data_IF_653987125109
#
_entry.id   IF_653987125109
#
_cell.length_a   1.000
_cell.length_b   1.000
_cell.length_c   1.000
_cell.angle_alpha   90.00
_cell.angle_beta   90.00
_cell.angle_gamma   90.00
#
_symmetry.space_group_name_H-M   'P 1'
#
loop_
_entity.id
_entity.type
_entity.pdbx_description
1 polymer ?
#
# COMPACT_ATOMS: atom_id res chain seq x y z
N UNK A 1 -26.85 0.20 0.67
CA UNK A 1 -26.30 0.08 -0.24
C UNK A 1 -24.43 0.76 -0.23
N UNK A 2 -24.86 2.12 0.00
CA UNK A 2 -23.38 3.23 0.05
C UNK A 2 -21.98 2.01 0.90
N UNK A 3 -22.49 1.66 2.26
CA UNK A 3 -21.76 1.47 3.37
C UNK A 3 -20.89 0.13 2.97
N UNK A 4 -21.68 -0.92 2.19
CA UNK A 4 -21.17 -2.03 1.49
C UNK A 4 -20.42 -2.19 0.26
N UNK A 5 -20.37 -1.38 -0.55
CA UNK A 5 -20.00 -0.88 -1.58
C UNK A 5 -18.37 0.01 -1.56
N UNK A 6 -18.55 0.49 -0.41
CA UNK A 6 -16.91 0.89 0.10
C UNK A 6 -16.57 -0.26 1.05
N UNK A 7 -17.02 -0.97 1.42
CA UNK A 7 -16.00 -1.97 2.14
C UNK A 7 -15.50 -2.87 1.00
N UNK A 8 -16.61 -3.22 -0.23
CA UNK A 8 -15.99 -4.30 -1.31
C UNK A 8 -14.98 -3.52 -1.79
N UNK A 9 -15.22 -1.86 -1.87
CA UNK A 9 -13.88 -1.65 -2.47
C UNK A 9 -12.36 -1.72 -1.96
N UNK A 10 -12.60 -1.51 -0.55
CA UNK A 10 -11.02 -1.41 0.19
C UNK A 10 -10.92 -2.62 0.04
N UNK A 11 -11.53 -3.72 0.17
CA UNK A 11 -11.42 -5.47 0.24
C UNK A 11 -10.75 -5.69 -0.93
N UNK A 12 -11.32 -5.88 -1.95
CA UNK A 12 -11.02 -5.89 -3.39
C UNK A 12 -9.94 -5.29 -3.59
N UNK A 13 -9.58 -4.06 -3.20
CA UNK A 13 -8.30 -3.55 -3.37
C UNK A 13 -7.02 -3.53 -2.35
N UNK A 14 -7.25 -3.60 -1.23
CA UNK A 14 -6.37 -4.88 -0.59
C UNK A 14 -6.10 -6.15 -0.75
N UNK A 15 -6.69 -7.09 -1.34
CA UNK A 15 -6.64 -8.33 -1.69
C UNK A 15 -5.83 -8.13 -3.01
N UNK A 16 -6.10 -7.20 -3.86
CA UNK A 16 -5.50 -6.99 -5.60
C UNK A 16 -4.01 -6.51 -5.06
N UNK A 17 -3.77 -5.69 -4.07
CA UNK A 17 -2.46 -5.11 -3.54
C UNK A 17 -1.38 -6.47 -3.01
N UNK A 18 -2.72 -7.76 -2.04
CA UNK A 18 -1.60 -7.95 -1.53
C UNK A 18 -0.98 -9.50 -2.55
N UNK A 19 -1.78 -9.67 -3.82
CA UNK A 19 -2.07 -10.70 -5.04
C UNK A 19 -0.83 -10.02 -5.66
N UNK A 20 -1.19 -9.10 -6.36
CA UNK A 20 0.31 -8.18 -6.56
C UNK A 20 1.96 -8.57 -6.40
N UNK A 21 1.91 -8.22 -4.79
CA UNK A 21 2.73 -9.19 -4.45
C UNK A 21 3.39 -10.59 -4.96
N UNK A 22 2.38 -10.99 -4.39
CA UNK A 22 2.91 -13.00 -5.26
C UNK A 22 3.10 -12.88 -6.59
N UNK A 23 1.98 -11.97 -7.36
CA UNK A 23 2.49 -12.13 -8.67
C UNK A 23 3.60 -11.75 -9.41
N UNK A 24 4.57 -10.58 -8.53
CA UNK A 24 5.83 -10.03 -8.48
C UNK A 24 6.65 -10.90 -8.07
N UNK A 25 6.62 -12.08 -6.87
CA UNK A 25 7.58 -12.50 -6.48
C UNK A 25 7.37 -14.09 -7.32
N UNK A 26 6.55 -14.45 -7.72
CA UNK A 26 6.23 -15.61 -8.96
C UNK A 26 6.87 -15.24 -9.86
N UNK A 27 7.44 -14.01 -10.24
CA UNK A 27 7.88 -13.75 -11.46
C UNK A 27 6.84 -13.74 -12.94
N UNK A 28 5.38 -13.62 -12.23
CA UNK A 28 4.37 -14.01 -13.56
C UNK A 28 3.61 -12.71 -14.20
N UNK A 29 4.37 -11.57 -13.68
CA UNK A 29 3.78 -10.36 -14.24
C UNK A 29 3.68 -9.66 -15.44
N UNK A 30 4.49 -10.42 -16.96
CA UNK A 30 4.78 -10.96 -17.89
C UNK A 30 4.50 -11.84 -18.48
N UNK A 31 3.26 -12.99 -17.86
CA UNK A 31 3.55 -14.09 -18.01
C UNK A 31 2.03 -14.28 -19.47
N UNK A 32 1.30 -13.01 -19.61
CA UNK A 32 0.12 -12.80 -20.25
C UNK A 32 0.46 -11.66 -21.82
N UNK A 33 0.77 -12.31 -22.85
CA UNK A 33 1.19 -11.10 -24.00
C UNK A 33 0.24 -9.90 -24.75
N UNK A 34 -1.27 -9.77 -24.03
CA UNK A 34 -2.00 -8.86 -24.37
C UNK A 34 -2.71 -8.35 -23.40
N UNK A 35 -3.22 -7.39 -23.45
CA UNK A 35 -4.37 -6.75 -22.78
C UNK A 35 -5.42 -6.54 -23.09
N UNK A 36 -6.71 -6.32 -22.59
CA UNK A 36 -6.90 -6.87 -21.34
C UNK A 36 -7.04 -8.57 -20.84
N UNK A 37 -7.39 -9.21 -21.82
CA UNK A 37 -7.22 -10.30 -21.23
C UNK A 37 -5.78 -10.85 -21.88
N UNK A 38 -5.53 -12.03 -21.58
CA UNK A 38 -3.87 -12.36 -21.63
C UNK A 38 -3.68 -13.10 -23.19
N UNK A 39 -5.12 -13.85 -23.35
CA UNK A 39 -4.77 -14.24 -25.21
C UNK A 39 -5.77 -14.15 -26.13
N UNK A 40 -6.04 -12.89 -25.97
CA UNK A 40 -7.09 -11.94 -26.76
C UNK A 40 -8.63 -12.62 -26.25
N UNK A 41 -8.78 -13.97 -25.98
CA UNK A 41 -10.21 -14.47 -25.77
C UNK A 41 -10.45 -14.52 -23.80
N UNK A 42 -11.52 -15.17 -23.53
CA UNK A 42 -11.68 -14.94 -22.19
C UNK A 42 -11.71 -16.85 -21.90
N UNK A 43 -11.38 -17.47 -22.21
CA UNK A 43 -10.69 -18.71 -22.07
C UNK A 43 -9.71 -18.35 -20.57
N UNK A 44 -9.49 -19.50 -19.70
CA UNK A 44 -9.04 -19.67 -18.38
C UNK A 44 -7.35 -19.59 -19.18
N UNK A 45 -6.42 -18.91 -18.89
CA UNK A 45 -4.64 -19.83 -19.53
C UNK A 45 -4.84 -20.84 -18.95
N UNK A 46 -3.89 -21.46 -19.82
CA UNK A 46 -3.42 -23.04 -19.16
C UNK A 46 -2.27 -23.29 -18.38
N UNK A 47 -1.52 -22.05 -18.39
CA UNK A 47 -0.03 -22.00 -17.74
C UNK A 47 -0.40 -21.02 -16.18
N UNK A 48 0.34 -21.73 -15.70
CA UNK A 48 0.04 -21.81 -13.97
C UNK A 48 0.55 -20.10 -14.00
N UNK A 49 1.69 -19.32 -14.22
CA UNK A 49 2.04 -17.97 -14.52
C UNK A 49 0.73 -16.66 -15.03
N UNK A 50 0.28 -17.18 -16.12
CA UNK A 50 -0.84 -17.09 -16.58
C UNK A 50 -1.74 -16.64 -16.24
N UNK A 51 -2.49 -18.04 -15.28
CA UNK A 51 -3.44 -17.78 -14.59
C UNK A 51 -3.57 -16.90 -13.28
N UNK A 52 -2.37 -16.87 -12.48
CA UNK A 52 -1.74 -15.95 -11.54
C UNK A 52 -1.91 -14.38 -12.16
N UNK A 53 -1.19 -13.98 -13.27
CA UNK A 53 -1.89 -12.86 -13.69
C UNK A 53 -3.14 -12.73 -13.91
N UNK A 54 -3.88 -13.20 -15.01
CA UNK A 54 -5.14 -13.39 -15.45
C UNK A 54 -5.98 -12.72 -14.02
N UNK A 55 -6.53 -13.97 -13.29
CA UNK A 55 -6.68 -13.62 -11.68
C UNK A 55 -6.33 -12.86 -11.46
N UNK A 56 -5.09 -12.01 -10.90
CA UNK A 56 -5.26 -10.57 -10.53
C UNK A 56 -5.69 -9.37 -11.04
N UNK A 57 -5.93 -9.59 -12.64
CA UNK A 57 -6.22 -8.66 -13.63
C UNK A 57 -7.90 -8.77 -13.43
N UNK A 58 -8.10 -9.76 -13.39
CA UNK A 58 -9.99 -10.07 -12.92
C UNK A 58 -10.00 -9.12 -11.67
N UNK A 59 -9.84 -9.86 -10.40
CA UNK A 59 -9.96 -9.31 -9.45
C UNK A 59 -9.94 -7.27 -9.26
N UNK A 60 -8.25 -6.94 -9.70
CA UNK A 60 -8.65 -5.65 -10.33
C UNK A 60 -9.39 -5.18 -10.85
N UNK A 61 -10.15 -5.32 -11.67
CA UNK A 61 -11.36 -5.40 -12.90
C UNK A 61 -12.51 -5.06 -11.90
N UNK A 62 -12.90 -5.78 -10.90
CA UNK A 62 -13.93 -5.70 -9.73
C UNK A 62 -13.49 -4.68 -8.98
N UNK A 63 -12.18 -4.50 -8.12
CA UNK A 63 -11.92 -3.57 -7.39
C UNK A 63 -11.96 -2.28 -7.85
N UNK A 64 -11.98 -1.98 -9.30
CA UNK A 64 -12.59 -0.68 -10.12
C UNK A 64 -13.69 -0.63 -10.03
N UNK A 65 -14.68 -1.46 -10.52
CA UNK A 65 -15.85 -1.47 -11.07
C UNK A 65 -16.82 -1.29 -9.07
N UNK A 66 -16.27 -1.59 -8.24
CA UNK A 66 -16.59 -1.42 -6.85
C UNK A 66 -16.22 0.16 -6.27
N UNK A 67 -14.73 0.52 -7.06
CA UNK A 67 -14.61 1.80 -6.65
C UNK A 67 -15.73 3.11 -7.67
N UNK A 68 -15.93 2.87 -8.83
CA UNK A 68 -16.82 3.10 -9.46
C UNK A 68 -18.69 3.44 -8.68
N UNK A 69 -18.68 2.26 -9.13
CA UNK A 69 -20.00 2.54 -7.85
C UNK A 69 -20.06 2.96 -6.87
N UNK A 70 -18.84 2.70 -6.16
CA UNK A 70 -18.85 3.99 -4.23
C UNK A 70 -18.79 5.29 -5.04
N UNK A 71 -18.04 5.64 -5.41
CA UNK A 71 -18.02 6.75 -6.00
C UNK A 71 -19.10 7.29 -6.64
N UNK A 72 -20.17 6.88 -7.11
CA UNK A 72 -21.23 7.02 -8.14
C UNK A 72 -22.63 7.31 -6.84
N UNK A 73 -22.05 6.53 -5.68
CA UNK A 73 -23.04 6.50 -4.58
C UNK A 73 -22.92 7.79 -3.69
N UNK A 74 -21.89 8.07 -3.80
CA UNK A 74 -21.03 9.03 -2.49
C UNK A 74 -21.37 10.58 -3.64
N UNK A 75 -21.37 10.55 -4.44
CA UNK A 75 -21.67 11.12 -5.67
C UNK A 75 -22.93 12.49 -5.50
N UNK A 76 -23.88 10.70 -5.19
CA UNK A 76 -25.47 11.07 -5.10
C UNK A 76 -25.57 11.35 -3.55
N UNK A 77 -24.83 11.07 -2.64
CA UNK A 77 -25.40 11.38 -1.22
C UNK A 77 -24.94 12.05 -0.49
N UNK A 78 -23.66 12.09 -0.79
CA UNK A 78 -22.58 12.98 -0.06
C UNK A 78 -22.57 14.22 -0.64
N UNK A 79 -21.90 15.66 0.69
CA UNK A 79 -21.06 16.57 -0.29
C UNK A 79 -19.99 16.67 0.54
N UNK A 80 -18.85 17.61 -0.07
CA UNK A 80 -17.55 18.21 0.68
C UNK A 80 -16.62 17.36 0.23
N UNK A 81 -16.15 17.07 1.35
CA UNK A 81 -14.60 16.25 1.41
C UNK A 81 -14.77 14.61 1.21
N UNK A 82 -15.89 13.77 1.50
CA UNK A 82 -16.31 12.55 1.29
C UNK A 82 -16.21 12.26 -0.45
N UNK A 83 -17.13 13.31 -0.88
CA UNK A 83 -16.95 13.54 -2.82
C UNK A 83 -15.37 13.01 -3.35
N UNK A 84 -14.82 14.50 -2.56
CA UNK A 84 -13.38 15.09 -3.30
C UNK A 84 -12.41 13.74 -3.10
N UNK A 85 -12.57 12.87 -1.58
CA UNK A 85 -11.71 11.52 -1.60
C UNK A 85 -12.62 10.46 -2.42
N UNK A 86 -13.33 10.16 -2.46
CA UNK A 86 -14.14 8.76 -3.67
C UNK A 86 -13.93 9.50 -4.87
N UNK A 87 -13.73 11.14 -5.20
CA UNK A 87 -13.26 10.98 -6.67
C UNK A 87 -12.17 10.79 -7.10
N UNK A 88 -11.00 11.16 -6.10
CA UNK A 88 -9.75 10.81 -5.92
C UNK A 88 -9.49 9.54 -6.35
N UNK A 89 -9.95 8.76 -5.22
CA UNK A 89 -9.65 7.21 -5.59
C UNK A 89 -10.33 6.79 -6.67
N UNK A 90 -11.32 7.33 -7.39
CA UNK A 90 -11.48 6.96 -9.10
C UNK A 90 -10.42 7.65 -9.84
N UNK A 91 -9.97 8.53 -9.81
CA UNK A 91 -8.90 8.93 -10.79
C UNK A 91 -8.23 7.82 -10.39
N UNK A 92 -7.23 7.72 -9.37
CA UNK A 92 -6.15 6.99 -9.58
C UNK A 92 -6.22 5.59 -9.73
N UNK A 93 -7.44 5.56 -9.67
CA UNK A 93 -7.72 3.59 -10.43
C UNK A 93 -7.74 3.87 -11.87
N UNK A 94 -8.32 5.04 -12.64
CA UNK A 94 -8.16 4.73 -13.88
C UNK A 94 -6.38 5.42 -14.07
N UNK A 95 -5.59 6.03 -13.26
CA UNK A 95 -4.40 5.93 -13.75
C UNK A 95 -3.42 4.60 -13.39
N UNK A 96 -4.10 4.20 -12.47
CA UNK A 96 -2.86 2.84 -11.73
C UNK A 96 -3.69 1.66 -13.32
N UNK A 97 -4.77 1.49 -13.91
CA UNK A 97 -5.51 0.79 -14.89
C UNK A 97 -4.32 1.17 -16.64
N UNK A 98 -4.14 2.43 -16.32
CA UNK A 98 -3.46 2.50 -17.51
C UNK A 98 -1.86 2.83 -17.53
N UNK A 99 -1.17 2.71 -15.68
CA UNK A 99 -0.02 2.08 -15.54
C UNK A 99 0.59 0.77 -16.06
N UNK A 100 -0.71 -0.26 -15.35
CA UNK A 100 -0.84 -1.72 -15.55
C UNK A 100 -0.77 -1.77 -17.12
N UNK A 101 -1.65 -1.05 -18.17
CA UNK A 101 -1.57 -1.62 -19.02
C UNK A 101 -0.27 -1.38 -20.17
N UNK A 102 0.36 -0.29 -19.46
CA UNK A 102 1.96 0.27 -20.20
C UNK A 102 3.15 -0.51 -19.99
N UNK A 103 3.20 -1.33 -18.35
CA UNK A 103 3.33 -2.17 -17.91
C UNK A 103 3.88 -3.44 -18.89
N UNK A 104 2.64 -3.50 -19.92
CA UNK A 104 2.43 -5.07 -20.97
C UNK A 104 2.79 -4.17 -22.01
N UNK A 105 2.21 -3.46 -22.68
CA UNK A 105 2.97 -2.72 -24.13
C UNK A 105 3.48 -1.57 -24.36
N UNK A 106 4.36 -1.40 -22.95
CA UNK A 106 5.48 -0.43 -23.27
C UNK A 106 6.91 -1.30 -23.23
N UNK A 107 7.07 -1.63 -24.46
CA UNK A 107 8.55 -2.34 -24.76
C UNK A 107 9.43 -1.05 -25.12
N UNK A 108 10.30 -0.43 -24.43
CA UNK A 108 11.59 0.82 -24.95
C UNK A 108 12.80 -0.37 -24.79
N UNK A 109 13.39 -0.94 -25.76
CA UNK A 109 14.42 -2.33 -25.92
C UNK A 109 15.58 -1.71 -25.14
N UNK A 110 16.09 -0.26 -24.56
CA UNK A 110 16.90 0.35 -24.55
C UNK A 110 16.36 0.76 -22.70
N UNK A 111 15.74 0.83 -22.55
CA UNK A 111 15.53 0.86 -21.35
C UNK A 111 14.92 0.16 -20.09
N UNK A 112 14.46 -1.36 -21.03
CA UNK A 112 13.48 -2.67 -20.37
C UNK A 112 13.63 -2.54 -18.39
N UNK A 113 14.53 -2.18 -18.21
CA UNK A 113 15.03 -2.98 -16.72
C UNK A 113 14.43 -1.55 -15.73
N UNK A 114 14.74 -0.29 -16.46
CA UNK A 114 14.31 0.48 -15.56
C UNK A 114 12.98 1.19 -15.61
N UNK A 115 12.68 1.24 -16.72
CA UNK A 115 11.38 1.68 -16.96
C UNK A 115 10.38 0.59 -16.50
N UNK A 116 10.45 -0.63 -16.26
CA UNK A 116 9.86 -1.33 -15.82
C UNK A 116 9.60 -1.38 -14.34
N UNK A 117 10.82 -1.27 -13.25
CA UNK A 117 10.98 -1.46 -12.39
C UNK A 117 10.50 0.07 -11.22
N UNK A 118 10.00 1.49 -12.37
CA UNK A 118 9.29 2.72 -12.15
C UNK A 118 8.39 2.03 -12.18
N UNK A 119 7.86 1.68 -13.65
CA UNK A 119 6.42 1.83 -13.63
C UNK A 119 6.00 0.87 -12.41
N UNK A 120 6.22 -0.38 -11.97
CA UNK A 120 6.00 -1.46 -11.42
C UNK A 120 6.34 -0.50 -9.45
N UNK A 121 7.26 0.10 -9.39
CA UNK A 121 6.56 1.08 -7.82
C UNK A 121 5.73 1.86 -8.12
N UNK A 122 5.48 2.67 -9.21
CA UNK A 122 4.48 3.64 -8.99
C UNK A 122 3.40 2.85 -9.43
N UNK A 123 2.44 2.19 -10.09
CA UNK A 123 1.68 1.12 -9.65
C UNK A 123 1.08 0.78 -8.33
N UNK A 124 2.12 0.41 -7.54
CA UNK A 124 1.88 -0.33 -6.54
C UNK A 124 1.51 1.69 -5.16
N UNK A 125 2.43 2.57 -5.57
CA UNK A 125 2.17 3.43 -4.81
C UNK A 125 1.01 4.17 -5.40
N UNK A 126 0.13 4.02 -6.49
CA UNK A 126 -1.35 4.53 -6.86
C UNK A 126 -2.29 3.72 -6.50
N UNK A 127 -1.73 2.52 -5.75
CA UNK A 127 -2.64 1.62 -5.38
C UNK A 127 -2.92 1.78 -3.75
N UNK A 128 -1.94 2.19 -3.20
CA UNK A 128 -1.70 2.84 -1.83
C UNK A 128 -2.56 4.02 -1.59
N UNK A 129 -2.62 5.09 -2.64
CA UNK A 129 -3.26 6.07 -2.78
C UNK A 129 -4.39 5.65 -2.95
N UNK A 130 -5.42 4.95 -3.41
CA UNK A 130 -6.41 4.53 -3.76
C UNK A 130 -6.86 3.85 -2.59
N UNK A 131 -6.47 2.91 -1.80
CA UNK A 131 -6.89 2.57 -0.55
C UNK A 131 -7.27 3.63 0.59
N UNK A 132 -6.04 4.00 0.51
CA UNK A 132 -5.55 5.68 1.30
C UNK A 132 -7.10 6.24 1.16
N UNK A 133 -7.53 6.58 0.40
CA UNK A 133 -8.62 7.22 -0.11
C UNK A 133 -10.08 6.62 0.29
N UNK A 134 -10.22 5.63 -0.11
CA UNK A 134 -11.65 4.74 0.19
C UNK A 134 -11.21 5.02 1.48
N UNK A 135 -10.72 4.21 2.49
CA UNK A 135 -10.67 3.92 3.89
C UNK A 135 -11.05 5.40 4.52
N UNK A 136 -10.35 6.41 3.73
CA UNK A 136 -10.67 8.20 3.94
C UNK A 136 -12.33 8.72 3.64
N UNK A 137 -12.13 7.93 3.08
CA UNK A 137 -14.11 8.13 2.23
C UNK A 137 -15.21 7.50 3.10
N UNK A 138 -14.53 5.99 3.73
CA UNK A 138 -15.35 5.67 4.20
C UNK A 138 -15.60 6.21 5.75
N UNK A 139 -14.31 6.43 6.69
CA UNK A 139 -14.06 7.20 7.87
C UNK A 139 -14.83 8.61 7.79
N UNK A 140 -14.66 9.25 6.62
CA UNK A 140 -15.55 10.53 6.79
C UNK A 140 -16.76 10.67 6.60
N UNK A 141 -17.60 9.29 6.40
CA UNK A 141 -18.94 9.20 6.27
C UNK A 141 -19.86 8.71 7.29
N UNK A 142 -18.93 7.39 8.09
CA UNK A 142 -19.03 6.83 9.14
C UNK A 142 -18.64 6.53 10.56
N UNK A 143 -17.68 7.45 10.14
CA UNK A 143 -17.07 7.51 11.91
C UNK A 143 -17.32 8.62 12.44
N UNK A 144 -18.51 8.24 13.71
CA UNK A 144 -18.84 9.33 14.93
C UNK A 144 -18.02 9.55 15.95
N UNK A 145 -17.90 10.87 16.49
CA UNK A 145 -17.39 11.33 17.56
C UNK A 145 -15.91 11.57 17.79
N UNK A 146 -15.34 12.21 18.71
CA UNK A 146 -13.94 12.33 19.32
C UNK A 146 -13.92 11.07 19.17
N UNK A 147 -12.90 10.28 18.53
CA UNK A 147 -12.26 8.90 18.70
C UNK A 147 -10.87 8.80 18.76
N UNK A 148 -10.38 8.55 19.84
CA UNK A 148 -8.54 8.17 20.25
C UNK A 148 -8.13 7.94 18.78
N UNK A 149 -6.76 8.42 18.46
CA UNK A 149 -6.44 8.48 17.52
C UNK A 149 -4.50 8.14 17.17
N UNK A 150 -4.62 8.25 16.41
CA UNK A 150 -3.15 7.59 16.43
C UNK A 150 -2.68 9.56 15.66
N UNK A 151 -1.40 10.12 16.69
CA UNK A 151 -0.79 11.46 16.13
C UNK A 151 -0.18 11.13 14.74
N UNK A 152 -0.21 12.45 14.28
CA UNK A 152 0.16 12.26 12.33
C UNK A 152 1.32 12.14 12.18
N UNK A 153 2.21 12.07 13.53
CA UNK A 153 3.91 12.40 13.42
C UNK A 153 4.15 10.78 13.18
N UNK A 154 3.00 9.75 13.58
CA UNK A 154 3.40 8.66 13.64
C UNK A 154 3.33 7.98 12.49
N UNK A 155 1.79 8.37 12.36
CA UNK A 155 1.75 8.33 10.28
C UNK A 155 2.48 8.23 9.72
N UNK A 156 2.85 9.63 9.64
CA UNK A 156 3.88 10.26 8.82
C UNK A 156 5.45 9.38 8.42
N UNK A 157 5.43 9.00 9.65
CA UNK A 157 6.84 7.98 9.80
C UNK A 157 6.47 6.57 9.49
N UNK A 158 5.03 6.09 9.66
CA UNK A 158 4.93 4.93 9.10
C UNK A 158 4.79 4.41 7.58
N UNK A 159 4.04 5.83 6.81
CA UNK A 159 4.15 6.53 5.49
C UNK A 159 5.39 6.45 4.96
N UNK A 160 6.33 7.14 5.04
CA UNK A 160 7.76 6.79 4.89
C UNK A 160 8.45 5.42 5.07
N UNK A 161 8.25 4.99 5.87
CA UNK A 161 8.54 3.42 6.28
C UNK A 161 8.37 2.59 5.02
N UNK A 162 7.18 2.53 4.86
CA UNK A 162 6.33 1.46 3.92
C UNK A 162 6.44 2.02 2.31
N UNK A 163 6.70 3.71 2.20
CA UNK A 163 7.65 4.02 0.32
C UNK A 163 8.67 3.34 0.52
N UNK A 164 9.64 3.90 1.57
CA UNK A 164 10.71 2.97 1.54
C UNK A 164 11.15 1.78 1.09
N UNK A 165 9.98 0.85 1.56
CA UNK A 165 10.03 -0.59 2.02
C UNK A 165 9.42 -0.82 0.18
N UNK A 166 8.55 -0.38 -0.32
CA UNK A 166 8.06 -0.52 -1.39
C UNK A 166 9.41 0.06 -2.46
N UNK A 167 10.16 1.17 -2.55
CA UNK A 167 11.53 1.07 -3.12
C UNK A 167 12.54 -0.35 -3.00
N UNK A 168 12.71 -0.62 -1.56
CA UNK A 168 13.36 -1.59 -1.58
C UNK A 168 12.81 -2.96 -2.13
N UNK A 169 11.49 -3.07 -1.57
CA UNK A 169 11.28 -4.51 -2.97
C UNK A 169 11.22 -4.36 -4.30
N UNK A 170 11.27 -3.37 -5.10
CA UNK A 170 10.79 -3.32 -6.62
C UNK A 170 12.26 -2.99 -7.32
N UNK A 171 13.07 -2.57 -6.15
CA UNK A 171 14.69 -2.23 -6.52
C UNK A 171 15.56 -3.32 -6.56
N UNK A 172 14.76 -4.62 -6.45
CA UNK A 172 15.21 -5.56 -5.73
C UNK A 172 16.56 -5.33 -4.67
N UNK A 173 16.82 -4.31 -3.71
CA UNK A 173 17.28 -4.12 -2.54
C UNK A 173 17.52 -4.90 -1.53
N UNK A 174 16.32 -5.55 -1.30
CA UNK A 174 15.94 -6.53 -0.44
C UNK A 174 17.13 -7.33 0.18
N UNK A 175 18.01 -7.98 -0.91
CA UNK A 175 19.11 -8.70 -0.14
C UNK A 175 20.64 -7.49 -0.26
N UNK A 176 20.46 -6.77 0.32
CA UNK A 176 21.79 -6.01 -0.47
C UNK A 176 22.63 -5.68 1.32
N UNK A 177 22.12 -6.38 2.50
CA UNK A 177 22.56 -6.33 3.55
C UNK A 177 22.96 -7.64 3.85
N UNK A 178 22.42 -8.78 2.81
CA UNK A 178 22.41 -9.75 3.51
C UNK A 178 21.29 -10.43 4.30
N UNK A 179 21.57 -11.67 4.70
CA UNK A 179 20.23 -12.00 5.56
C UNK A 179 20.31 -12.16 7.31
N UNK A 180 20.75 -10.95 7.49
CA UNK A 180 21.70 -10.50 9.13
C UNK A 180 20.62 -9.17 9.41
N UNK A 181 20.43 -9.29 10.92
CA UNK A 181 19.61 -8.44 11.20
C UNK A 181 20.32 -7.98 12.43
N UNK A 182 20.60 -7.16 13.25
CA UNK A 182 20.10 -5.69 12.85
C UNK A 182 21.81 -5.27 12.04
N UNK A 183 23.20 -5.63 11.97
CA UNK A 183 24.07 -5.56 11.02
C UNK A 183 23.83 -6.14 9.62
N UNK A 184 24.36 -5.08 8.88
CA UNK A 184 24.22 -5.11 7.16
C UNK A 184 25.62 -5.33 6.93
N UNK A 185 25.97 -6.48 5.83
CA UNK A 185 27.34 -6.50 5.70
C UNK A 185 28.82 -6.90 6.54
N UNK A 186 27.83 -7.25 8.01
CA UNK A 186 28.74 -7.74 8.98
C UNK A 186 28.72 -6.71 9.93
N UNK A 187 28.51 -5.25 9.44
CA UNK A 187 28.67 -4.46 10.17
C UNK A 187 27.19 -3.60 10.86
N UNK A 188 27.13 -2.87 12.11
CA UNK A 188 26.16 -1.70 12.20
C UNK A 188 26.13 -0.75 11.58
N UNK A 189 26.98 -0.14 11.19
CA UNK A 189 26.75 1.10 9.64
C UNK A 189 27.86 0.32 8.83
N UNK A 190 27.28 0.06 7.73
CA UNK A 190 27.64 -0.03 6.62
C UNK A 190 28.69 0.42 5.36
N UNK A 191 29.47 0.15 4.68
CA UNK A 191 30.49 0.87 3.70
C UNK A 191 28.86 1.34 2.61
N UNK A 192 28.88 2.78 2.48
CA UNK A 192 27.94 3.43 1.59
C UNK A 192 28.58 3.10 0.54
N UNK A 193 29.15 1.89 -0.60
CA UNK A 193 29.54 2.06 -2.04
C UNK A 193 28.32 1.87 -3.10
N UNK A 194 27.16 0.94 -2.58
CA UNK A 194 26.02 0.51 -3.18
C UNK A 194 25.00 1.23 -2.79
N UNK A 195 24.29 1.70 -3.39
CA UNK A 195 23.10 2.40 -3.47
C UNK A 195 21.93 1.68 -2.82
N UNK A 196 21.97 0.38 -3.37
CA UNK A 196 20.58 -0.79 -2.48
C UNK A 196 21.14 -1.10 -1.41
N UNK A 197 22.19 -0.89 -1.05
CA UNK A 197 22.80 -0.71 0.59
C UNK A 197 22.55 -0.02 1.33
N UNK A 198 22.50 1.60 0.66
CA UNK A 198 22.17 2.93 1.13
C UNK A 198 19.98 3.09 1.29
N UNK A 199 19.89 2.59 0.57
CA UNK A 199 18.24 2.17 0.65
C UNK A 199 18.20 1.74 1.65
N UNK A 200 18.63 0.11 1.47
CA UNK A 200 18.05 -0.71 2.62
C UNK A 200 18.58 -0.41 4.25
N UNK A 201 19.45 0.39 4.43
CA UNK A 201 20.23 1.14 5.56
C UNK A 201 19.16 2.29 6.38
N UNK A 202 18.68 3.20 4.91
CA UNK A 202 17.90 3.94 5.48
C UNK A 202 16.11 3.32 5.75
N UNK A 203 15.91 2.39 4.73
CA UNK A 203 14.69 1.56 4.80
C UNK A 203 14.57 1.06 6.74
N UNK A 204 15.05 0.22 7.23
CA UNK A 204 15.73 -0.47 8.36
C UNK A 204 15.78 0.58 9.14
N UNK A 205 16.43 1.72 9.41
CA UNK A 205 16.88 2.96 10.02
C UNK A 205 15.21 3.80 10.32
N UNK A 206 14.71 3.83 9.01
CA UNK A 206 13.44 4.59 9.32
C UNK A 206 12.16 3.47 9.89
N UNK A 207 12.43 2.51 10.00
CA UNK A 207 11.52 1.32 10.60
C UNK A 207 11.67 1.45 12.16
N UNK A 208 12.89 1.74 12.64
CA UNK A 208 13.39 1.67 14.02
C UNK A 208 12.94 3.12 14.68
N UNK A 209 13.15 4.17 13.75
CA UNK A 209 12.54 5.41 13.71
C UNK A 209 10.60 5.53 14.08
N UNK A 210 10.59 4.72 13.29
CA UNK A 210 8.93 4.21 13.25
C UNK A 210 8.42 3.92 14.52
N UNK A 211 8.76 2.29 15.00
CA UNK A 211 8.78 1.81 15.89
C UNK A 211 9.04 2.89 17.15
N UNK A 212 9.98 3.96 17.28
CA UNK A 212 10.17 4.85 18.36
C UNK A 212 8.54 5.50 18.91
N UNK A 213 8.47 5.75 17.08
CA UNK A 213 7.44 7.05 16.98
C UNK A 213 6.18 6.37 17.75
N UNK A 214 5.91 5.65 17.43
CA UNK A 214 4.56 4.46 18.15
C UNK A 214 4.92 4.40 19.39
N UNK A 215 6.04 3.95 19.89
CA UNK A 215 6.07 3.85 21.53
C UNK A 215 5.64 4.99 21.97
N UNK A 216 6.50 5.96 21.56
CA UNK A 216 6.06 7.40 22.27
C UNK A 216 4.25 7.97 22.05
N UNK A 217 3.87 7.74 20.71
CA UNK A 217 2.43 7.86 20.88
C UNK A 217 1.79 6.62 21.99
N UNK A 218 2.23 5.40 22.05
CA UNK A 218 1.66 4.56 23.56
C UNK A 218 1.94 4.90 24.62
N UNK A 219 3.12 5.69 25.15
CA UNK A 219 3.48 6.16 26.07
C UNK A 219 2.97 7.54 26.47
N UNK A 220 2.36 8.54 25.67
CA UNK A 220 2.39 9.55 25.67
C UNK A 220 0.73 9.52 25.84
N UNK A 221 0.31 9.13 25.24
CA UNK A 221 -1.11 8.58 25.42
C UNK A 221 -2.05 6.88 25.38
N UNK A 222 -1.73 6.48 26.13
CA UNK A 222 -2.26 5.16 26.61
C UNK A 222 -3.85 4.83 26.50
N UNK A 223 -4.09 4.32 25.20
CA UNK A 223 -5.48 3.99 25.05
C UNK A 223 -5.55 2.34 23.68
N UNK A 224 -6.80 2.24 24.06
CA UNK A 224 -6.41 1.37 23.13
C UNK A 224 -6.39 0.88 21.68
N UNK A 225 -6.40 2.17 21.26
CA UNK A 225 -5.95 2.47 19.79
C UNK A 225 -4.42 2.51 19.72
N UNK A 226 -3.61 3.23 20.36
CA UNK A 226 -2.45 3.21 20.74
C UNK A 226 -1.73 1.59 20.83
N UNK A 227 -2.28 1.02 21.99
CA UNK A 227 -1.72 -0.60 21.87
C UNK A 227 -2.27 -1.10 20.76
N UNK A 228 -3.26 -1.15 20.25
CA UNK A 228 -3.34 -1.77 19.07
C UNK A 228 -2.13 -1.40 17.92
N UNK A 229 -2.19 -0.30 18.13
CA UNK A 229 -1.18 0.04 16.98
C UNK A 229 0.10 -0.32 17.05
N UNK A 230 0.76 -0.33 18.48
CA UNK A 230 2.24 -0.73 18.47
C UNK A 230 1.82 -2.14 18.67
N UNK A 231 0.67 -2.78 19.19
CA UNK A 231 1.17 -4.22 18.63
C UNK A 231 1.14 -4.72 17.35
N UNK A 232 0.36 -3.98 16.49
CA UNK A 232 0.36 -4.53 14.93
C UNK A 232 2.06 -3.88 14.24
N UNK A 233 2.74 -2.93 14.91
CA UNK A 233 4.13 -2.31 14.77
C UNK A 233 4.89 -3.44 15.27
N UNK A 234 4.69 -4.44 16.21
CA UNK A 234 5.82 -4.80 16.91
C UNK A 234 5.35 -6.51 15.74
N UNK A 235 4.28 -6.80 15.28
CA UNK A 235 3.66 -7.59 14.48
C UNK A 235 4.63 -7.58 13.03
N UNK A 236 4.32 -6.70 12.36
CA UNK A 236 4.76 -6.13 11.25
C UNK A 236 6.48 -6.43 11.29
N UNK A 237 6.90 -5.82 12.48
CA UNK A 237 9.00 -6.00 12.67
C UNK A 237 8.93 -7.82 12.85
N UNK A 238 8.51 -8.37 13.38
CA UNK A 238 8.18 -9.91 13.39
C UNK A 238 8.51 -10.17 11.99
N UNK A 239 7.11 -10.17 11.10
CA UNK A 239 7.54 -10.42 9.81
C UNK A 239 8.69 -9.72 8.76
N UNK A 240 9.32 -8.38 9.38
CA UNK A 240 10.12 -7.89 8.51
C UNK A 240 11.24 -8.97 8.99
N UNK A 241 11.60 -9.15 10.17
CA UNK A 241 13.13 -9.39 10.16
C UNK A 241 12.84 -11.25 10.32
N UNK A 242 11.65 -11.81 10.43
CA UNK A 242 12.03 -13.02 10.07
C UNK A 242 11.82 -13.39 8.50
N UNK A 243 11.22 -12.62 7.90
CA UNK A 243 11.70 -12.77 6.25
C UNK A 243 13.18 -12.11 5.45
N UNK A 244 13.63 -11.61 6.21
CA UNK A 244 15.16 -11.40 5.96
C UNK A 244 16.24 -12.47 6.75
N UNK A 245 15.75 -12.65 7.91
CA UNK A 245 16.64 -14.07 8.57
C UNK A 245 16.49 -15.91 7.78
N UNK A 246 15.40 -15.46 7.19
CA UNK A 246 14.69 -16.80 5.96
C UNK A 246 15.58 -16.64 5.07
N UNK A 247 15.98 -15.59 4.35
CA UNK A 247 16.62 -15.85 3.20
C UNK A 247 15.22 -15.02 2.40
N UNK A 248 14.35 -14.04 2.45
CA UNK A 248 13.07 -13.76 2.14
C UNK A 248 12.12 -15.17 1.40
N UNK A 249 12.19 -16.01 2.50
CA UNK A 249 11.28 -16.32 2.32
C UNK A 249 9.55 -16.57 1.92
N UNK A 250 8.67 -17.13 0.90
CA UNK A 250 8.17 -16.39 0.76
C UNK A 250 6.63 -16.26 1.45
N UNK A 251 6.44 -16.95 2.23
CA UNK A 251 5.09 -17.36 2.63
C UNK A 251 5.33 -16.06 3.98
N UNK A 252 6.63 -15.43 4.43
CA UNK A 252 6.67 -14.75 5.38
C UNK A 252 7.00 -13.19 5.09
N UNK A 253 7.15 -12.98 3.51
CA UNK A 253 7.32 -11.99 2.65
C UNK A 253 6.13 -11.91 2.29
N UNK A 254 5.28 -13.15 2.07
CA UNK A 254 3.74 -12.39 1.94
C UNK A 254 3.03 -11.49 2.80
N UNK A 255 3.42 -12.63 4.41
CA UNK A 255 2.49 -11.48 5.49
C UNK A 255 3.29 -10.34 6.10
N UNK A 256 4.43 -9.86 5.55
CA UNK A 256 5.15 -8.82 5.77
C UNK A 256 4.32 -7.84 4.98
N UNK A 257 4.41 -8.22 3.42
CA UNK A 257 3.25 -7.28 2.55
C UNK A 257 2.44 -7.31 2.73
N UNK A 258 1.11 -8.24 3.16
CA UNK A 258 -0.10 -8.16 3.81
C UNK A 258 -0.24 -7.36 5.22
N UNK A 259 0.84 -7.78 6.05
CA UNK A 259 -0.03 -7.05 6.87
C UNK A 259 0.56 -5.28 6.87
N UNK A 260 1.56 -5.20 6.44
CA UNK A 260 2.14 -3.90 6.00
C UNK A 260 0.81 -3.17 5.41
N UNK A 261 0.14 -3.76 4.10
CA UNK A 261 -1.31 -3.24 3.88
C UNK A 261 -2.07 -3.03 4.71
N UNK A 262 -2.58 -3.70 5.29
CA UNK A 262 -3.43 -3.66 6.93
C UNK A 262 -2.95 -2.49 7.44
N UNK A 263 -2.05 -2.87 7.83
CA UNK A 263 -2.01 -1.64 8.94
C UNK A 263 -1.56 -0.27 8.26
N UNK A 264 -1.28 -0.09 6.95
CA UNK A 264 -1.69 1.27 6.42
C UNK A 264 -3.37 1.57 6.33
N UNK A 265 -4.28 0.74 5.97
CA UNK A 265 -5.40 0.82 5.89
C UNK A 265 -5.77 1.19 6.98
N UNK A 266 -5.55 0.71 8.37
CA UNK A 266 -6.04 0.44 9.36
C UNK A 266 -5.40 2.10 10.62
N UNK A 267 -4.49 2.58 10.52
CA UNK A 267 -3.74 3.53 10.39
C UNK A 267 -4.64 5.06 10.01
N UNK A 268 -4.84 4.70 8.61
CA UNK A 268 -5.51 5.92 7.66
C UNK A 268 -6.99 6.15 8.27
N UNK A 269 -7.75 4.83 8.90
CA UNK A 269 -8.49 5.02 9.33
C UNK A 269 -8.66 5.74 11.09
N UNK A 270 -7.81 5.46 11.33
CA UNK A 270 -7.38 5.72 12.75
C UNK A 270 -6.43 7.29 13.46
N UNK A 271 -6.14 7.92 11.86
CA UNK A 271 -5.18 8.84 12.43
C UNK A 271 -5.90 10.24 12.69
N UNK A 272 -4.93 10.89 13.19
CA UNK A 272 -5.46 12.26 14.44
C UNK A 272 -5.46 13.13 12.93
N UNK A 273 -6.77 13.92 12.45
CA UNK A 273 -6.47 15.07 11.67
C UNK A 273 -7.41 15.76 12.42
N UNK A 274 -6.48 16.57 13.15
CA UNK A 274 -6.70 18.19 13.88
C UNK A 274 -8.28 18.73 12.56
N UNK A 275 -9.48 19.02 13.25
CA UNK A 275 -10.52 19.84 12.03
C UNK A 275 -9.14 21.10 12.10
N UNK A 276 -8.92 21.14 10.66
CA UNK A 276 -8.74 22.70 10.64
C UNK A 276 -9.82 23.30 10.16
N UNK A 277 -9.81 24.06 10.76
CA UNK A 277 -10.57 25.53 10.98
C UNK A 277 -12.49 25.54 10.92
N UNK A 278 -12.51 25.79 12.51
CA UNK A 278 -14.17 25.75 12.70
C UNK A 278 -14.51 27.08 11.65
N UNK A 279 -15.12 27.20 10.55
CA UNK A 279 -15.52 28.08 9.47
C UNK A 279 -16.77 28.28 10.44
N UNK A 280 -16.91 29.00 11.96
CA UNK A 280 -18.28 29.36 11.68
C UNK A 280 -18.62 30.54 11.17
N UNK A 281 -19.35 30.48 10.19
CA UNK A 281 -19.69 31.56 9.38
C UNK A 281 -21.00 32.46 10.52
N UNK A 282 -19.99 33.33 10.59
CA UNK A 282 -20.47 34.65 11.49
C UNK A 282 -22.22 35.01 10.66
N UNK A 283 -22.81 34.28 11.34
CA UNK A 283 -24.46 35.48 10.73
C UNK A 283 -24.11 36.71 10.76
N UNK A 284 -24.24 36.87 9.77
CA UNK A 284 -24.12 38.71 9.57
C UNK A 284 -25.72 38.64 10.00
N UNK A 285 -25.60 39.95 11.08
CA UNK A 285 -26.87 40.49 10.91
C UNK A 285 -27.27 41.60 9.96
#
# INVERSE_FOLDING_TARGET
MQRVLLILAIVFTYVVMVWGGMVRSSDSGLACPSWPLCYGNFEPPKDTAAKLEMGHRTVSSLAGMFTLLSFLYVWRRNKGTPRLTSGLALLFTFSAAFTGMKMIKGETPHLKYISHMLLESMHIYESMIILGFLVLTYRLIYKEGHQEGIPLYAYVFALATMITGVLVRYTASGEACGHEWPTCNGSLIPEFTNWKVTLQFIHRNLAYITWLAFLLALVSNFNRTTLLAFAFINLQFLFAISMVLTGFFLPLSFMDTAMGFFLFAWLTYHVQVKPTINTKVREAW
#
